data_IF_551014421353
#
_entry.id   IF_551014421353
#
_cell.length_a   1.000
_cell.length_b   1.000
_cell.length_c   1.000
_cell.angle_alpha   90.00
_cell.angle_beta   90.00
_cell.angle_gamma   90.00
#
_symmetry.space_group_name_H-M   'P 1'
#
loop_
_entity.id
_entity.type
_entity.pdbx_description
1 polymer ?
#
# COMPACT_ATOMS: atom_id res chain seq x y z
N UNK A 1 8.38 13.27 10.17
CA UNK A 1 8.08 13.58 8.90
C UNK A 1 6.86 12.42 9.38
N UNK A 2 5.36 13.46 9.39
CA UNK A 2 4.51 12.56 9.53
C UNK A 2 3.55 12.40 8.58
N UNK A 3 3.45 10.83 7.82
CA UNK A 3 2.63 10.67 6.66
C UNK A 3 1.44 11.17 6.70
N UNK A 4 0.55 12.09 5.92
CA UNK A 4 -0.61 12.48 6.08
C UNK A 4 -1.21 11.90 5.29
N UNK A 5 -1.86 10.37 6.56
CA UNK A 5 -2.85 9.57 6.08
C UNK A 5 -4.31 10.29 5.86
N UNK A 6 -5.10 10.58 5.09
CA UNK A 6 -6.15 11.33 5.47
C UNK A 6 -7.32 10.43 5.45
N UNK A 7 -8.95 11.26 5.34
CA UNK A 7 -9.48 10.00 5.53
C UNK A 7 -10.30 8.73 5.05
N UNK A 8 -9.23 8.33 4.13
CA UNK A 8 -8.81 7.50 2.97
C UNK A 8 -9.12 6.24 3.04
N UNK A 9 -10.07 4.92 2.73
CA UNK A 9 -10.19 3.70 3.34
C UNK A 9 -8.69 3.00 2.58
N UNK A 10 -8.81 2.83 1.42
CA UNK A 10 -7.97 2.35 0.54
C UNK A 10 -6.89 3.56 -0.60
N UNK A 11 -5.89 2.81 -0.47
CA UNK A 11 -4.62 3.62 -1.34
C UNK A 11 -4.39 2.81 -2.44
N UNK A 12 -3.91 3.37 -3.75
CA UNK A 12 -3.21 2.37 -4.84
C UNK A 12 -2.19 1.92 -4.25
N UNK A 13 -1.40 1.33 -5.17
CA UNK A 13 0.02 1.16 -5.47
C UNK A 13 1.03 2.31 -5.04
N UNK A 14 0.68 2.92 -6.41
CA UNK A 14 0.97 4.55 -7.09
C UNK A 14 0.86 5.57 -5.80
N UNK A 15 -0.11 5.64 -4.70
CA UNK A 15 -0.31 6.51 -3.75
C UNK A 15 0.81 6.02 -2.26
N UNK A 16 0.44 4.50 -2.18
CA UNK A 16 1.50 3.71 -1.25
C UNK A 16 3.27 4.32 -1.48
N UNK A 17 3.42 4.08 -3.29
CA UNK A 17 4.67 4.68 -3.22
C UNK A 17 5.31 5.89 -2.98
N UNK A 18 4.18 6.49 -3.43
CA UNK A 18 4.56 7.84 -2.96
C UNK A 18 4.73 8.75 -1.94
N UNK A 19 3.97 7.73 -0.94
CA UNK A 19 3.87 8.04 0.67
C UNK A 19 4.92 7.42 1.30
N UNK A 20 5.29 6.43 1.00
CA UNK A 20 6.73 5.52 1.74
C UNK A 20 7.97 5.74 1.12
N UNK A 21 7.92 6.56 0.13
CA UNK A 21 9.14 6.76 -1.06
C UNK A 21 9.83 5.70 -1.60
N UNK A 22 9.02 4.41 -1.37
CA UNK A 22 9.05 3.28 -2.42
C UNK A 22 8.93 2.76 -3.60
N UNK A 23 10.36 2.79 -4.79
CA UNK A 23 9.32 1.58 -5.99
C UNK A 23 7.92 0.76 -5.79
N UNK A 24 6.97 0.99 -6.53
CA UNK A 24 5.96 0.01 -6.86
C UNK A 24 6.31 -1.42 -7.11
N UNK A 25 7.44 -1.29 -7.34
CA UNK A 25 7.96 -2.98 -7.34
C UNK A 25 8.74 -3.16 -6.12
N UNK A 26 8.87 -3.22 -5.61
CA UNK A 26 9.69 -3.10 -3.82
C UNK A 26 8.13 -3.65 -3.13
N UNK A 27 7.77 -2.76 -3.40
CA UNK A 27 6.28 -3.15 -2.33
C UNK A 27 5.16 -4.48 -2.91
N UNK A 28 5.32 -4.83 -4.36
CA UNK A 28 4.88 -5.96 -4.90
C UNK A 28 6.16 -7.19 -4.50
N UNK A 29 6.85 -7.10 -4.41
CA UNK A 29 8.03 -8.28 -3.84
C UNK A 29 7.07 -8.42 -2.16
N UNK A 30 7.35 -7.31 -1.27
CA UNK A 30 6.70 -7.45 -0.06
C UNK A 30 5.53 -7.83 0.39
N UNK A 31 4.42 -8.03 -0.92
CA UNK A 31 3.45 -8.81 -0.64
C UNK A 31 3.88 -10.37 -0.38
N UNK A 32 4.65 -10.85 -1.29
CA UNK A 32 4.81 -12.32 -1.41
C UNK A 32 5.94 -12.47 0.05
N UNK A 33 7.02 -11.48 0.48
CA UNK A 33 7.65 -12.06 1.93
C UNK A 33 7.03 -11.45 3.16
N UNK A 34 6.06 -10.62 2.90
CA UNK A 34 4.89 -10.09 4.27
C UNK A 34 3.57 -11.06 4.63
N UNK A 35 3.72 -11.90 5.40
CA UNK A 35 2.27 -12.17 5.41
C UNK A 35 1.38 -11.30 5.94
N UNK A 36 1.67 -9.86 6.38
CA UNK A 36 0.91 -8.92 7.40
C UNK A 36 0.42 -7.76 5.75
N UNK A 37 0.81 -7.93 4.76
CA UNK A 37 1.02 -7.18 3.71
C UNK A 37 0.76 -7.59 2.82
N UNK A 38 -0.91 -7.67 2.99
CA UNK A 38 -2.20 -8.63 1.69
C UNK A 38 -2.88 -7.48 1.10
N UNK A 39 -2.52 -6.78 0.16
CA UNK A 39 -3.38 -6.04 0.05
C UNK A 39 -4.82 -6.67 -0.44
N UNK A 40 -6.01 -6.26 -0.65
CA UNK A 40 -7.09 -6.89 -1.02
C UNK A 40 -7.42 -6.33 -2.56
N UNK A 41 -7.44 -7.87 -3.19
CA UNK A 41 -7.82 -7.78 -4.70
C UNK A 41 -8.57 -7.06 -4.94
N UNK A 42 -9.23 -6.17 -5.54
CA UNK A 42 -10.56 -4.97 -5.89
C UNK A 42 -10.98 -5.77 -7.07
N UNK A 43 -12.11 -6.19 -7.68
CA UNK A 43 -12.49 -6.25 -8.89
C UNK A 43 -12.58 -5.49 -9.53
N UNK A 44 -11.13 -6.12 -10.60
CA UNK A 44 -10.40 -5.32 -11.69
C UNK A 44 -8.61 -5.80 -11.24
N UNK A 45 -7.78 -4.88 -11.94
CA UNK A 45 -6.21 -5.50 -11.80
C UNK A 45 -5.23 -4.57 -10.29
N UNK A 46 -6.31 -4.05 -9.76
CA UNK A 46 -5.98 -3.03 -8.69
C UNK A 46 -5.69 -3.49 -7.27
N UNK A 47 -4.36 -2.74 -6.70
CA UNK A 47 -4.10 -3.07 -5.40
C UNK A 47 -4.77 -2.01 -4.41
N UNK A 48 -5.67 -2.74 -3.51
CA UNK A 48 -6.11 -1.30 -2.81
C UNK A 48 -5.19 -1.88 -0.95
N UNK A 49 -4.15 -1.05 -0.51
CA UNK A 49 -3.93 -0.94 0.38
C UNK A 49 -4.52 0.09 1.08
N UNK A 50 -5.02 -0.66 2.84
CA UNK A 50 -5.24 0.40 4.07
C UNK A 50 -4.36 1.15 4.58
N UNK A 51 -4.48 2.05 5.15
CA UNK A 51 -3.63 2.74 6.18
C UNK A 51 -2.94 2.07 6.97
N UNK A 52 -3.19 0.54 7.65
CA UNK A 52 -2.69 -0.34 8.66
C UNK A 52 -1.63 -0.75 7.56
N UNK A 53 -1.54 -1.10 5.99
CA UNK A 53 -0.19 -1.63 5.73
C UNK A 53 0.72 -0.58 4.93
N UNK A 54 0.37 0.77 5.49
CA UNK A 54 0.81 2.23 5.50
C UNK A 54 2.37 2.12 6.30
N UNK A 55 1.47 2.08 7.48
CA UNK A 55 1.37 2.94 8.87
C UNK A 55 2.70 2.25 8.75
N UNK A 56 3.61 2.86 9.90
CA UNK A 56 4.99 2.13 10.05
C UNK A 56 5.30 3.04 11.11
#
# INVERSE_FOLDING_TARGET
MAISLGTKLYYSIGEVADLTELAPYTLRAWEGEFSCLRPKRVRGKNRAYKKRDIAI
#
